data_IF_790924260622
#
_entry.id   IF_790924260622
#
_cell.length_a   1.000
_cell.length_b   1.000
_cell.length_c   1.000
_cell.angle_alpha   90.00
_cell.angle_beta   90.00
_cell.angle_gamma   90.00
#
_symmetry.space_group_name_H-M   'P 1'
#
loop_
_entity.id
_entity.type
_entity.pdbx_description
1 polymer ?
#
# COMPACT_ATOMS: atom_id res chain seq x y z
N UNK A 1 34.62 4.21 -40.94
CA UNK A 1 34.04 5.61 -40.30
C UNK A 1 33.60 5.07 -39.29
N UNK A 2 33.67 4.93 -37.75
CA UNK A 2 33.03 5.08 -36.75
C UNK A 2 31.46 5.73 -36.49
N UNK A 3 30.57 4.60 -36.32
CA UNK A 3 29.05 5.66 -36.12
C UNK A 3 29.10 6.54 -34.80
N UNK A 4 28.90 7.53 -34.81
CA UNK A 4 29.23 8.13 -33.34
C UNK A 4 27.64 8.83 -33.05
N UNK A 5 27.04 8.26 -31.67
CA UNK A 5 26.17 8.39 -31.41
C UNK A 5 25.96 9.81 -31.37
N UNK A 6 24.58 10.39 -31.91
CA UNK A 6 24.15 11.78 -31.69
C UNK A 6 23.66 11.94 -29.84
N UNK A 7 24.45 13.79 -29.27
CA UNK A 7 24.05 13.67 -28.65
C UNK A 7 22.57 13.62 -27.93
N UNK A 8 21.97 13.42 -26.86
CA UNK A 8 20.68 13.30 -26.57
C UNK A 8 19.62 14.47 -26.84
N UNK A 9 19.60 15.77 -27.00
CA UNK A 9 19.34 17.11 -27.20
C UNK A 9 18.79 17.02 -28.84
N UNK A 10 19.69 16.48 -29.76
CA UNK A 10 19.98 16.09 -31.14
C UNK A 10 19.11 15.28 -31.64
N UNK A 11 18.68 14.39 -30.66
CA UNK A 11 17.81 13.29 -30.98
C UNK A 11 16.24 13.49 -31.32
N UNK A 12 15.57 12.96 -32.17
CA UNK A 12 14.37 13.35 -32.54
C UNK A 12 13.16 13.15 -31.42
N UNK A 13 12.34 14.10 -31.15
CA UNK A 13 11.71 14.17 -30.15
C UNK A 13 10.92 12.63 -29.64
N UNK A 14 10.41 11.55 -30.80
CA UNK A 14 10.28 10.48 -30.72
C UNK A 14 11.25 9.44 -29.65
N UNK A 15 12.12 9.71 -30.30
CA UNK A 15 13.04 9.11 -29.21
C UNK A 15 13.40 9.44 -28.00
N UNK A 16 13.56 10.79 -27.96
CA UNK A 16 13.75 11.35 -26.62
C UNK A 16 12.59 10.61 -25.71
N UNK A 17 11.35 10.72 -26.27
CA UNK A 17 10.28 10.38 -25.32
C UNK A 17 10.44 9.02 -24.83
N UNK A 18 11.37 7.94 -25.72
CA UNK A 18 10.99 7.16 -25.53
C UNK A 18 11.76 6.59 -24.29
N UNK A 19 12.91 7.28 -24.85
CA UNK A 19 14.15 7.04 -23.49
C UNK A 19 13.57 7.80 -22.21
N UNK A 20 12.95 9.19 -22.33
CA UNK A 20 12.21 9.36 -21.00
C UNK A 20 10.96 7.95 -20.52
N UNK A 21 10.54 7.39 -21.35
CA UNK A 21 9.60 6.51 -20.60
C UNK A 21 10.13 5.16 -20.26
N UNK A 22 11.39 5.04 -21.02
CA UNK A 22 12.22 3.62 -20.44
C UNK A 22 13.18 3.99 -19.09
N UNK A 23 13.41 5.26 -18.87
CA UNK A 23 14.06 6.00 -17.51
C UNK A 23 13.13 5.71 -16.84
N UNK A 24 12.04 5.72 -16.68
CA UNK A 24 10.76 5.59 -15.49
C UNK A 24 10.98 4.52 -14.85
N UNK A 25 11.24 4.83 -13.97
CA UNK A 25 11.56 3.48 -12.46
C UNK A 25 10.62 2.54 -12.80
N UNK A 26 10.62 0.89 -12.94
CA UNK A 26 9.56 0.06 -12.89
C UNK A 26 9.48 -0.61 -11.22
N UNK A 27 8.34 -0.94 -10.76
CA UNK A 27 7.96 -1.35 -10.25
C UNK A 27 8.98 -1.79 -8.79
N UNK A 28 8.27 0.14 -8.12
CA UNK A 28 8.82 0.00 -7.01
C UNK A 28 7.91 -0.19 -5.55
N UNK A 29 8.45 -0.53 -4.28
CA UNK A 29 7.75 -0.63 -3.04
C UNK A 29 7.90 0.44 -2.87
N UNK A 30 6.57 1.00 -2.19
CA UNK A 30 7.00 2.75 -1.32
C UNK A 30 6.57 2.16 0.05
N UNK A 31 7.66 2.61 1.46
CA UNK A 31 6.87 2.67 2.46
C UNK A 31 6.20 3.98 3.06
N UNK A 32 5.22 4.13 3.80
CA UNK A 32 4.47 4.98 3.26
C UNK A 32 4.19 5.31 5.08
N UNK A 33 4.80 6.28 5.79
CA UNK A 33 4.12 6.41 7.13
C UNK A 33 3.48 8.13 7.04
N UNK A 34 2.57 8.32 8.44
CA UNK A 34 2.22 9.07 8.39
C UNK A 34 2.16 10.64 9.93
N UNK A 35 2.68 11.33 9.47
CA UNK A 35 2.61 12.24 10.92
C UNK A 35 1.49 12.70 11.20
N UNK A 36 1.38 12.45 12.80
CA UNK A 36 -0.33 12.38 13.30
C UNK A 36 -0.35 13.58 14.32
N UNK A 37 -1.34 14.89 13.69
CA UNK A 37 -1.49 15.53 14.71
C UNK A 37 -3.09 15.36 15.40
N UNK A 38 -2.93 15.89 16.69
CA UNK A 38 -4.12 15.70 17.64
C UNK A 38 -5.20 17.33 17.27
N UNK A 39 -5.98 17.28 16.82
CA UNK A 39 -6.68 18.39 16.99
C UNK A 39 -7.45 18.68 18.57
N UNK A 40 -8.07 20.30 18.91
CA UNK A 40 -7.89 20.75 20.19
C UNK A 40 -9.00 19.86 21.01
N UNK A 41 -10.10 19.11 20.10
CA UNK A 41 -10.80 18.09 20.26
C UNK A 41 -10.50 16.57 20.46
N UNK A 42 -9.57 16.74 20.69
CA UNK A 42 -8.98 15.10 20.73
C UNK A 42 -8.61 14.36 19.49
N UNK A 43 -9.60 14.92 18.46
CA UNK A 43 -9.64 13.71 17.05
C UNK A 43 -7.99 13.92 16.51
N UNK A 44 -7.40 12.52 16.43
CA UNK A 44 -6.69 12.60 15.32
C UNK A 44 -6.63 12.57 14.29
N UNK A 45 -5.74 13.39 13.61
CA UNK A 45 -5.86 13.72 12.17
C UNK A 45 -4.34 13.40 11.12
N UNK A 46 -4.40 13.14 10.09
CA UNK A 46 -2.98 12.99 9.11
C UNK A 46 -1.97 14.43 9.09
N UNK A 47 -1.47 14.98 9.45
CA UNK A 47 -0.73 16.08 9.26
C UNK A 47 0.06 15.76 8.12
N UNK A 48 0.40 15.02 7.79
CA UNK A 48 1.33 14.76 6.50
C UNK A 48 1.67 12.99 6.03
N UNK A 49 1.97 12.90 4.82
CA UNK A 49 2.31 11.73 4.96
C UNK A 49 4.10 11.40 4.59
N UNK A 50 5.07 10.92 4.95
CA UNK A 50 6.23 10.49 4.35
C UNK A 50 6.66 9.09 3.35
N UNK A 51 7.22 9.43 2.36
CA UNK A 51 7.55 8.22 1.90
C UNK A 51 9.02 8.06 2.23
N UNK A 52 10.07 7.02 2.05
CA UNK A 52 11.35 6.30 1.74
C UNK A 52 11.61 6.20 1.01
N UNK A 53 11.23 6.67 -0.41
CA UNK A 53 11.61 6.80 -1.40
C UNK A 53 11.55 8.39 -1.99
N UNK A 54 12.57 8.74 -2.58
CA UNK A 54 11.85 10.23 -3.85
C UNK A 54 11.11 10.15 -4.62
N UNK A 55 10.15 11.34 -4.77
CA UNK A 55 9.58 11.04 -6.23
C UNK A 55 10.42 10.73 -7.41
N UNK A 56 9.70 10.23 -8.66
CA UNK A 56 10.46 9.54 -9.80
C UNK A 56 11.53 11.15 -10.09
N UNK A 57 12.55 11.19 -10.67
CA UNK A 57 13.20 12.32 -10.66
C UNK A 57 13.08 13.08 -11.86
N UNK A 58 12.29 11.89 -13.19
CA UNK A 58 11.83 12.68 -14.41
C UNK A 58 10.82 13.73 -13.91
N UNK A 59 9.92 13.78 -12.48
CA UNK A 59 9.24 15.15 -12.74
C UNK A 59 10.07 16.20 -12.32
N UNK A 60 11.24 16.08 -11.97
CA UNK A 60 11.82 17.19 -12.00
C UNK A 60 13.29 17.90 -12.73
N UNK A 61 13.65 16.76 -13.68
CA UNK A 61 14.33 17.34 -14.77
C UNK A 61 14.31 18.03 -15.35
N UNK A 62 13.35 17.92 -16.19
CA UNK A 62 12.80 19.00 -17.30
C UNK A 62 11.46 18.85 -18.26
N UNK A 63 11.23 19.80 -18.76
CA UNK A 63 9.45 19.45 -19.04
C UNK A 63 9.29 18.17 -20.20
N UNK A 64 9.76 18.04 -20.61
CA UNK A 64 9.64 16.76 -21.27
C UNK A 64 9.87 15.58 -20.45
N UNK A 65 10.46 15.04 -19.47
CA UNK A 65 10.63 13.85 -19.18
C UNK A 65 9.40 14.43 -18.16
N UNK A 66 9.36 15.31 -17.49
CA UNK A 66 7.70 15.63 -16.64
C UNK A 66 6.58 15.25 -17.26
N UNK A 67 6.37 16.10 -18.22
CA UNK A 67 5.63 15.24 -18.96
C UNK A 67 5.24 13.78 -19.76
N UNK A 68 5.77 12.97 -19.90
CA UNK A 68 6.17 11.50 -20.27
C UNK A 68 6.09 11.24 -18.53
N UNK A 69 6.69 11.43 -17.37
CA UNK A 69 6.35 10.86 -16.38
C UNK A 69 4.76 11.62 -15.55
N UNK A 70 4.54 12.15 -16.30
CA UNK A 70 3.01 12.51 -15.00
C UNK A 70 1.66 11.89 -16.32
N UNK A 71 2.19 11.26 -17.67
CA UNK A 71 1.14 10.24 -18.20
C UNK A 71 1.04 8.83 -17.18
N UNK A 72 1.93 8.20 -16.33
CA UNK A 72 2.11 7.29 -15.90
C UNK A 72 1.86 7.21 -13.80
N UNK A 73 2.43 8.60 -13.69
CA UNK A 73 2.26 8.74 -12.02
C UNK A 73 1.48 9.83 -12.02
N UNK A 74 0.33 10.30 -10.60
CA UNK A 74 -0.61 11.14 -10.71
C UNK A 74 -0.05 11.00 -9.20
N UNK A 75 -0.21 12.41 -8.62
CA UNK A 75 0.15 13.06 -7.07
C UNK A 75 -1.12 12.08 -6.08
N UNK A 76 -0.39 11.49 -4.85
CA UNK A 76 -1.59 10.76 -4.01
C UNK A 76 -1.12 11.59 -2.40
N UNK A 77 -1.86 10.97 -1.07
CA UNK A 77 -0.92 11.27 0.13
C UNK A 77 -0.92 12.95 0.20
N UNK A 78 -2.09 13.33 -0.27
CA UNK A 78 -1.89 15.01 -0.30
C UNK A 78 -3.29 15.51 1.11
N UNK A 79 -2.34 16.06 2.41
CA UNK A 79 -3.14 16.49 3.04
C UNK A 79 -3.37 18.08 3.11
N UNK A 80 -4.49 18.16 3.46
CA UNK A 80 -4.58 19.92 3.69
C UNK A 80 -4.08 20.72 4.54
N UNK A 81 -3.04 20.27 5.69
CA UNK A 81 -2.67 20.92 6.17
C UNK A 81 -0.85 21.13 5.63
N UNK A 82 -0.51 20.02 4.69
CA UNK A 82 0.67 20.22 3.46
C UNK A 82 0.08 19.75 2.45
N UNK A 83 -0.16 20.82 1.38
CA UNK A 83 -0.86 20.81 0.16
C UNK A 83 0.11 20.50 -1.04
N UNK A 84 1.11 20.81 -0.81
CA UNK A 84 2.76 20.76 -1.48
C UNK A 84 3.25 19.72 -1.00
N UNK A 85 3.14 18.60 -0.32
CA UNK A 85 3.71 17.78 -0.39
C UNK A 85 2.69 16.18 -0.65
N UNK A 86 3.08 15.71 -1.42
CA UNK A 86 2.83 14.88 -2.54
C UNK A 86 3.78 13.84 -2.91
N UNK A 87 3.26 12.25 -2.58
CA UNK A 87 3.38 11.17 -2.75
C UNK A 87 3.20 10.54 -4.26
N UNK A 88 3.97 10.84 -5.59
CA UNK A 88 3.38 10.69 -6.63
C UNK A 88 3.39 8.83 -7.58
N UNK A 89 2.01 8.12 -7.29
CA UNK A 89 2.32 7.09 -7.55
C UNK A 89 1.92 6.71 -8.83
N UNK A 90 2.16 5.65 -9.63
CA UNK A 90 1.69 4.52 -10.67
C UNK A 90 1.06 3.47 -10.15
N UNK A 91 -0.43 3.62 -9.49
CA UNK A 91 -1.27 2.76 -9.30
C UNK A 91 -0.97 1.26 -9.57
N UNK A 92 -0.64 1.52 -11.13
CA UNK A 92 -0.59 0.13 -11.96
C UNK A 92 0.84 -0.91 -11.78
N UNK A 93 2.12 -0.02 -11.13
CA UNK A 93 3.26 -0.43 -11.16
C UNK A 93 3.75 -0.63 -9.42
N UNK A 94 3.64 0.66 -9.01
CA UNK A 94 4.02 0.53 -7.43
C UNK A 94 2.88 0.12 -6.44
N UNK A 95 3.96 -0.44 -5.60
CA UNK A 95 2.94 -1.37 -4.48
C UNK A 95 3.06 -0.49 -3.22
N UNK A 96 2.50 -0.09 -2.50
CA UNK A 96 2.47 1.06 -1.20
C UNK A 96 2.59 0.37 -0.32
N UNK A 97 3.35 0.11 0.84
CA UNK A 97 3.69 -0.61 2.46
C UNK A 97 3.39 0.49 3.20
N UNK A 98 2.30 0.09 4.06
CA UNK A 98 1.96 0.96 5.21
C UNK A 98 1.99 -0.01 6.85
N UNK A 99 1.75 0.60 7.45
CA UNK A 99 1.33 0.37 8.71
C UNK A 99 -0.28 0.13 8.82
N UNK A 100 -0.64 -1.06 9.56
CA UNK A 100 -2.55 -1.06 9.50
C UNK A 100 -2.83 0.29 10.11
N UNK A 101 -2.44 0.81 11.00
CA UNK A 101 -2.83 2.06 11.73
C UNK A 101 -2.93 3.37 10.59
N UNK A 102 -2.40 3.31 9.74
CA UNK A 102 -2.26 4.79 8.44
C UNK A 102 -3.54 4.37 7.13
N UNK A 103 -3.98 3.44 7.38
CA UNK A 103 -5.51 2.53 6.88
C UNK A 103 -6.50 3.46 7.15
N UNK A 104 -6.63 3.97 8.35
CA UNK A 104 -7.91 5.15 8.81
C UNK A 104 -7.74 6.27 8.28
N UNK A 105 -6.28 6.60 7.65
CA UNK A 105 -5.55 8.25 6.89
C UNK A 105 -6.14 8.11 5.77
N UNK A 106 -6.10 6.80 5.09
CA UNK A 106 -6.42 7.13 3.59
C UNK A 106 -7.75 7.72 3.23
N UNK A 107 -7.62 8.68 1.81
CA UNK A 107 -8.46 9.18 1.85
C UNK A 107 -9.31 8.21 0.54
N UNK A 108 -10.38 8.55 0.09
CA UNK A 108 -11.14 7.81 -1.27
C UNK A 108 -10.32 7.48 -2.07
N UNK A 109 -9.90 9.21 -2.70
CA UNK A 109 -9.02 9.04 -3.65
C UNK A 109 -7.89 7.62 -3.52
N UNK A 110 -6.87 7.58 -2.67
CA UNK A 110 -5.95 6.65 -2.23
C UNK A 110 -6.74 5.49 -2.26
N UNK A 111 -7.34 5.11 -1.57
CA UNK A 111 -8.78 3.69 -1.33
C UNK A 111 -8.72 3.20 -2.91
N UNK A 112 -9.21 4.37 -3.63
CA UNK A 112 -9.94 3.89 -4.66
C UNK A 112 -8.61 3.67 -6.01
N UNK A 113 -7.44 4.07 -6.20
CA UNK A 113 -6.11 4.08 -6.52
C UNK A 113 -5.53 2.79 -6.30
N UNK A 114 -5.36 2.71 -4.95
CA UNK A 114 -4.57 1.76 -4.94
C UNK A 114 -4.93 0.04 -5.26
N UNK A 115 -3.89 -0.34 -5.70
CA UNK A 115 -4.39 -1.80 -6.63
C UNK A 115 -3.57 -2.87 -5.71
N UNK A 116 -2.41 -2.95 -5.40
CA UNK A 116 -1.11 -3.95 -4.55
C UNK A 116 -0.46 -2.61 -3.16
N UNK A 117 -1.18 -3.72 -2.12
CA UNK A 117 -0.81 -3.01 -0.62
C UNK A 117 0.28 -4.42 0.35
N UNK A 118 0.49 -3.54 1.09
CA UNK A 118 1.63 -4.46 1.99
C UNK A 118 1.28 -4.02 3.09
N UNK A 119 0.76 -4.60 4.43
CA UNK A 119 0.55 -4.34 5.39
C UNK A 119 1.21 -4.75 6.54
N UNK A 120 1.61 -3.90 7.59
CA UNK A 120 2.21 -3.93 8.80
C UNK A 120 1.42 -4.47 9.75
N UNK A 121 1.03 -5.83 10.25
CA UNK A 121 -0.16 -5.72 10.90
C UNK A 121 0.65 -6.40 12.51
N UNK A 122 0.63 -5.33 13.67
CA UNK A 122 0.58 -5.82 14.74
C UNK A 122 -0.41 -6.17 15.76
N UNK A 123 -1.75 -5.98 15.21
CA UNK A 123 -2.49 -6.77 16.00
C UNK A 123 -3.62 -7.54 15.14
N UNK A 124 -2.90 -8.56 15.00
CA UNK A 124 -3.74 -9.22 14.03
C UNK A 124 -5.26 -9.89 14.62
N UNK A 125 -5.37 -10.17 16.22
CA UNK A 125 -6.28 -10.04 16.24
C UNK A 125 -7.67 -9.26 16.18
N UNK A 126 -7.43 -8.03 16.50
CA UNK A 126 -8.23 -6.95 16.20
C UNK A 126 -8.84 -6.60 14.77
N UNK A 127 -7.59 -7.58 13.97
CA UNK A 127 -7.52 -6.21 12.49
C UNK A 127 -8.24 -6.70 11.71
N UNK A 128 -9.77 -7.44 12.05
CA UNK A 128 -10.72 -7.47 11.34
C UNK A 128 -11.65 -6.56 11.97
N UNK A 129 -12.02 -6.40 12.80
CA UNK A 129 -12.87 -5.41 13.33
C UNK A 129 -12.63 -3.94 13.33
N UNK A 130 -11.49 -3.45 12.71
CA UNK A 130 -10.91 -2.09 12.49
C UNK A 130 -10.38 -1.79 11.48
N UNK A 131 -10.00 -2.40 10.47
CA UNK A 131 -9.52 -2.55 9.37
C UNK A 131 -10.17 -3.30 7.81
N UNK A 132 -11.29 -4.01 8.04
CA UNK A 132 -11.80 -4.26 7.19
C UNK A 132 -13.10 -3.86 6.26
N UNK A 133 -13.36 -2.82 6.92
CA UNK A 133 -14.13 -2.00 6.32
C UNK A 133 -13.54 -0.95 5.53
N UNK A 134 -12.28 -0.81 5.99
CA UNK A 134 -11.28 0.14 4.94
C UNK A 134 -10.65 -0.65 3.92
N UNK A 135 -10.71 -1.73 3.74
CA UNK A 135 -10.13 -2.78 2.96
C UNK A 135 -10.93 -3.18 1.76
N UNK A 136 -12.52 -3.20 2.05
CA UNK A 136 -13.98 -3.52 1.74
C UNK A 136 -13.94 -2.22 0.80
N UNK A 137 -13.81 -1.34 1.16
CA UNK A 137 -13.79 0.06 0.16
C UNK A 137 -13.06 0.19 -0.88
N UNK A 138 -12.02 -0.31 -1.23
CA UNK A 138 -11.04 -0.21 -1.91
C UNK A 138 -11.66 -1.21 -3.36
N UNK A 139 -12.32 -0.85 -4.14
CA UNK A 139 -12.66 -1.57 -5.60
C UNK A 139 -11.48 -2.38 -6.38
N UNK A 140 -10.46 -1.26 -6.05
CA UNK A 140 -9.17 -1.67 -7.27
C UNK A 140 -8.26 -2.75 -6.77
N UNK A 141 -8.32 -2.85 -5.53
CA UNK A 141 -7.50 -3.92 -4.89
C UNK A 141 -7.26 -5.02 -5.41
N UNK A 142 -6.02 -5.50 -5.65
CA UNK A 142 -6.48 -6.72 -6.45
C UNK A 142 -5.38 -7.96 -5.86
N UNK A 143 -3.98 -7.50 -4.99
CA UNK A 143 -3.20 -8.13 -4.08
C UNK A 143 -3.16 -7.32 -2.67
N UNK A 144 -2.85 -8.15 -1.97
CA UNK A 144 -2.67 -7.86 -0.43
C UNK A 144 -1.72 -8.40 0.15
N UNK A 145 -0.18 -7.85 0.75
CA UNK A 145 0.64 -8.72 1.94
C UNK A 145 0.63 -8.19 2.81
N UNK A 146 -0.11 -8.94 4.15
CA UNK A 146 0.04 -8.70 5.72
C UNK A 146 1.31 -9.36 6.38
N UNK A 147 2.36 -8.36 6.77
CA UNK A 147 3.45 -8.86 6.98
C UNK A 147 3.13 -8.58 8.57
N UNK A 148 3.45 -10.07 9.52
CA UNK A 148 3.06 -10.05 10.87
C UNK A 148 3.87 -9.61 11.48
N UNK A 149 3.76 -8.43 12.14
CA UNK A 149 4.96 -8.10 13.21
C UNK A 149 5.51 -9.10 14.29
N UNK A 150 6.28 -9.74 15.12
CA UNK A 150 6.57 -9.96 16.47
C UNK A 150 5.48 -8.93 17.62
N UNK A 151 4.38 -9.81 17.72
CA UNK A 151 4.10 -8.94 19.16
C UNK A 151 4.63 -8.47 20.10
N UNK A 152 4.99 -6.92 19.72
CA UNK A 152 5.76 -5.88 21.36
C UNK A 152 4.83 -6.45 22.06
N UNK A 153 5.07 -7.13 23.12
CA UNK A 153 4.88 -7.05 24.82
C UNK A 153 4.01 -5.66 25.07
N UNK A 154 2.77 -5.76 24.87
CA UNK A 154 1.98 -4.46 25.37
C UNK A 154 2.15 -4.61 26.93
N UNK A 155 2.54 -3.74 27.46
CA UNK A 155 2.61 -3.29 28.84
C UNK A 155 1.32 -3.62 29.51
N UNK A 156 0.04 -3.97 28.91
CA UNK A 156 -1.13 -4.28 29.44
C UNK A 156 -1.69 -5.88 29.61
N UNK A 157 -0.97 -6.61 28.31
CA UNK A 157 -1.33 -7.94 28.33
C UNK A 157 -0.52 -8.90 29.22
N UNK A 158 -1.50 -9.06 30.94
CA UNK A 158 -1.36 -10.01 31.82
C UNK A 158 -1.36 -11.42 31.98
N UNK A 159 -1.45 -11.99 30.34
CA UNK A 159 -1.81 -12.96 30.17
C UNK A 159 -0.55 -13.36 29.33
N UNK A 160 0.25 -14.56 30.05
CA UNK A 160 1.25 -15.27 29.44
C UNK A 160 1.00 -15.82 27.83
N UNK A 161 1.77 -14.68 26.78
CA UNK A 161 1.35 -15.52 25.73
C UNK A 161 2.26 -16.57 25.30
N UNK A 162 1.78 -17.74 25.37
CA UNK A 162 2.88 -19.08 25.01
C UNK A 162 2.83 -18.44 23.11
N UNK A 163 3.76 -18.52 22.32
CA UNK A 163 4.24 -18.51 21.28
C UNK A 163 2.54 -19.00 20.29
N UNK A 164 1.75 -18.04 19.69
CA UNK A 164 0.56 -18.47 18.79
C UNK A 164 1.28 -19.00 17.31
N UNK A 165 1.13 -20.36 17.11
CA UNK A 165 1.50 -20.78 16.15
C UNK A 165 1.13 -20.33 15.39
N UNK A 166 1.75 -20.02 13.48
CA UNK A 166 1.38 -19.19 12.48
C UNK A 166 0.02 -19.40 12.13
N UNK A 167 -0.27 -20.84 12.33
CA UNK A 167 -1.33 -21.51 11.79
C UNK A 167 -2.49 -20.86 12.49
N UNK A 168 -2.72 -20.64 13.62
CA UNK A 168 -3.55 -19.86 14.58
C UNK A 168 -3.77 -18.03 14.15
N UNK A 169 -2.55 -17.70 13.90
CA UNK A 169 -2.37 -16.33 12.99
C UNK A 169 -3.51 -16.01 11.82
N UNK A 170 -2.88 -17.14 10.88
CA UNK A 170 -3.64 -17.05 9.58
C UNK A 170 -5.34 -17.49 9.31
N UNK A 171 -5.79 -18.55 10.24
CA UNK A 171 -6.91 -18.34 10.63
C UNK A 171 -7.88 -17.36 11.17
N UNK A 172 -7.27 -16.65 12.09
CA UNK A 172 -8.03 -15.55 12.64
C UNK A 172 -7.88 -14.65 11.51
N UNK A 173 -7.07 -14.33 10.77
CA UNK A 173 -7.32 -13.34 9.43
C UNK A 173 -8.20 -14.04 8.46
N UNK A 174 -8.08 -15.28 8.19
CA UNK A 174 -8.54 -15.86 7.58
C UNK A 174 -10.33 -15.46 7.78
N UNK A 175 -10.29 -15.43 8.74
CA UNK A 175 -11.96 -15.53 9.45
C UNK A 175 -12.32 -14.01 9.28
N UNK A 176 -11.29 -13.01 9.80
CA UNK A 176 -11.95 -11.65 9.28
C UNK A 176 -11.62 -11.17 7.67
N UNK A 177 -11.27 -11.93 6.62
CA UNK A 177 -11.83 -12.17 5.60
C UNK A 177 -12.77 -12.75 5.09
N UNK A 178 -13.35 -13.88 5.43
CA UNK A 178 -14.06 -14.26 5.51
C UNK A 178 -15.79 -13.62 5.80
N UNK A 179 -15.58 -13.03 7.21
CA UNK A 179 -16.60 -12.29 7.72
C UNK A 179 -16.74 -10.61 6.83
N UNK A 180 -15.69 -10.49 6.29
CA UNK A 180 -15.66 -9.26 5.10
C UNK A 180 -16.33 -9.19 4.09
N UNK A 181 -16.44 -10.49 2.95
CA UNK A 181 -16.90 -10.87 2.01
C UNK A 181 -18.30 -11.28 1.96
N UNK A 182 -18.85 -12.18 3.21
CA UNK A 182 -20.00 -11.84 3.83
C UNK A 182 -20.81 -10.70 4.21
N UNK A 183 -20.46 -9.59 4.64
CA UNK A 183 -20.57 -8.47 4.85
C UNK A 183 -21.07 -7.22 3.71
N UNK A 184 -20.14 -7.48 2.50
CA UNK A 184 -19.75 -7.06 1.25
C UNK A 184 -19.77 -8.12 0.40
N UNK A 185 -21.15 -8.80 0.06
CA UNK A 185 -20.65 -9.44 -1.15
C UNK A 185 -20.23 -9.17 -2.63
N UNK A 186 -20.52 -7.88 -2.78
CA UNK A 186 -19.71 -7.31 -4.45
C UNK A 186 -18.45 -6.67 -4.41
N UNK A 187 -18.14 -7.24 -3.01
CA UNK A 187 -16.11 -6.72 -2.88
C UNK A 187 -15.55 -8.16 -3.54
N UNK A 188 -14.92 -7.61 -4.69
CA UNK A 188 -14.33 -8.25 -5.06
C UNK A 188 -12.75 -8.74 -4.62
N UNK A 189 -12.71 -9.27 -3.70
CA UNK A 189 -11.52 -9.92 -2.87
C UNK A 189 -10.46 -9.50 -3.77
N UNK A 190 -9.48 -9.05 -2.99
CA UNK A 190 -8.03 -9.36 -3.43
C UNK A 190 -7.15 -10.50 -3.09
N UNK A 191 -6.21 -10.98 -3.87
CA UNK A 191 -5.33 -11.85 -3.24
C UNK A 191 -4.50 -11.62 -1.90
N UNK A 192 -4.63 -12.24 -1.25
CA UNK A 192 -3.85 -12.12 0.26
C UNK A 192 -2.92 -13.10 0.40
N UNK A 193 -1.64 -12.74 1.16
CA UNK A 193 -0.81 -13.54 0.94
C UNK A 193 0.09 -13.05 2.61
N UNK A 194 0.01 -14.25 3.39
CA UNK A 194 0.62 -13.68 4.95
C UNK A 194 1.92 -14.28 5.08
N UNK A 195 2.79 -12.96 5.90
CA UNK A 195 4.24 -13.55 5.58
C UNK A 195 4.72 -13.45 6.99
N UNK A 196 5.46 -13.61 7.69
CA UNK A 196 6.57 -13.11 9.06
C UNK A 196 7.20 -11.98 9.08
N UNK A 197 7.48 -11.33 10.01
CA UNK A 197 8.64 -9.93 9.72
C UNK A 197 9.54 -10.99 9.10
N UNK A 198 10.25 -11.87 9.59
CA UNK A 198 11.53 -12.20 8.51
C UNK A 198 11.13 -12.64 7.27
N UNK A 199 10.01 -12.63 6.69
CA UNK A 199 9.96 -12.70 5.16
C UNK A 199 9.46 -14.42 5.19
N UNK A 200 9.43 -15.02 5.91
CA UNK A 200 8.61 -16.43 5.97
C UNK A 200 7.63 -16.37 5.41
N UNK A 201 7.04 -17.34 4.63
CA UNK A 201 5.71 -17.43 4.04
C UNK A 201 4.86 -18.12 5.35
N UNK A 202 3.58 -17.55 5.71
CA UNK A 202 3.16 -18.21 6.51
C UNK A 202 1.97 -18.95 6.22
N UNK A 203 1.47 -18.22 5.17
CA UNK A 203 0.73 -18.61 3.97
C UNK A 203 -0.53 -17.72 3.25
N UNK A 204 -1.25 -18.50 2.32
CA UNK A 204 -2.46 -17.44 1.43
C UNK A 204 -3.74 -17.97 1.88
N UNK A 205 -4.55 -16.81 1.78
CA UNK A 205 -5.88 -16.55 2.18
C UNK A 205 -6.74 -16.63 1.24
N UNK A 206 -7.21 -17.59 0.74
CA UNK A 206 -8.64 -18.00 -0.33
C UNK A 206 -9.83 -18.04 0.95
N UNK A 207 -10.89 -17.50 0.33
CA UNK A 207 -11.92 -17.57 0.51
C UNK A 207 -13.11 -18.38 -0.27
N UNK A 208 -13.17 -19.70 -0.13
CA UNK A 208 -13.96 -20.97 -0.81
C UNK A 208 -15.25 -20.76 -0.39
N UNK A 209 -16.42 -21.25 -1.22
CA UNK A 209 -17.56 -20.80 -1.04
C UNK A 209 -18.18 -21.69 0.55
N UNK A 210 -17.43 -22.86 0.71
CA UNK A 210 -17.69 -23.34 2.17
C UNK A 210 -17.62 -22.96 3.34
N UNK A 211 -16.17 -22.25 2.90
CA UNK A 211 -16.21 -21.17 4.29
C UNK A 211 -17.37 -20.16 4.63
N UNK A 212 -18.26 -19.76 3.35
CA UNK A 212 -19.50 -18.57 3.69
C UNK A 212 -20.29 -19.60 4.26
N UNK A 213 -20.80 -21.34 4.09
CA UNK A 213 -21.85 -21.78 4.67
C UNK A 213 -21.59 -21.90 5.82
N UNK A 214 -20.61 -21.86 6.56
CA UNK A 214 -20.43 -22.72 8.06
C UNK A 214 -20.62 -21.27 9.02
N UNK A 215 -21.39 -21.70 9.95
CA UNK A 215 -22.45 -20.73 10.79
C UNK A 215 -21.47 -21.52 12.41
#
# INVERSE_FOLDING_TARGET
MSPTFPLFPLLPPEIRHYIWHLSLTHARVIRISCDRGILPNSRRYARCFRADCANPPQLQVNTEARHVALRCYAPYFRTKHMPHCCIYLAPDQDVVHLHEAVLAYLSTAERAALRRLIIDVQDYGSFGSYWMDSLCSMDRLQEIVLVVLPGTSTPYRVYDHLPVADDEIVWMLKAAFVEGVRTTPEWAMPRVKVISHDGTAMGDIVVEADDLEIS
#
